data_IF_593647376031
#
_entry.id   IF_593647376031
#
_cell.length_a   1.000
_cell.length_b   1.000
_cell.length_c   1.000
_cell.angle_alpha   90.00
_cell.angle_beta   90.00
_cell.angle_gamma   90.00
#
_symmetry.space_group_name_H-M   'P 1'
#
loop_
_entity.id
_entity.type
_entity.pdbx_description
1 polymer ?
#
# COMPACT_ATOMS: atom_id res chain seq x y z
N UNK A 1 -5.85 1.43 -17.81
CA UNK A 1 -5.37 1.68 -16.65
C UNK A 1 -6.72 1.90 -15.62
N UNK A 2 -7.35 1.19 -14.53
CA UNK A 2 -8.88 1.34 -13.89
C UNK A 2 -8.09 2.30 -12.87
N UNK A 3 -9.71 2.90 -12.25
CA UNK A 3 -9.31 4.39 -11.66
C UNK A 3 -8.82 3.44 -9.84
N UNK A 4 -9.32 2.27 -9.62
CA UNK A 4 -9.05 1.54 -8.75
C UNK A 4 -7.84 1.26 -8.81
N UNK A 5 -6.72 0.91 -10.16
CA UNK A 5 -5.58 0.83 -9.89
C UNK A 5 -4.81 1.77 -9.93
N UNK A 6 -5.02 3.02 -10.01
CA UNK A 6 -5.06 4.88 -9.32
C UNK A 6 -4.54 5.27 -8.08
N UNK A 7 -5.91 4.51 -8.16
CA UNK A 7 -6.21 4.58 -6.05
C UNK A 7 -4.84 4.06 -5.16
N UNK A 8 -4.93 2.20 -5.90
CA UNK A 8 -3.86 1.38 -5.63
C UNK A 8 -2.55 1.87 -5.46
N UNK A 9 -2.28 2.78 -6.94
CA UNK A 9 -0.92 3.02 -6.94
C UNK A 9 -0.10 4.04 -5.67
N UNK A 10 -1.52 5.19 -5.64
CA UNK A 10 -1.57 6.55 -4.84
C UNK A 10 -1.08 6.06 -3.05
N UNK A 11 -2.30 5.24 -2.89
CA UNK A 11 -1.74 3.94 -1.81
C UNK A 11 -0.49 3.84 -1.42
N UNK A 12 -0.12 2.82 -2.51
CA UNK A 12 1.43 2.36 -2.50
C UNK A 12 2.33 3.03 -2.29
N UNK A 13 2.55 4.07 -3.29
CA UNK A 13 3.54 4.91 -2.85
C UNK A 13 3.28 5.96 -1.20
N UNK A 14 2.05 6.44 -1.15
CA UNK A 14 1.73 6.78 0.46
C UNK A 14 2.90 6.07 1.33
N UNK A 15 2.72 4.30 1.26
CA UNK A 15 3.08 3.44 2.35
C UNK A 15 4.68 3.64 2.13
N UNK A 16 4.80 3.94 0.84
CA UNK A 16 6.72 3.70 0.34
C UNK A 16 7.20 5.13 1.24
N UNK A 17 6.10 6.26 1.14
CA UNK A 17 7.15 7.56 1.30
C UNK A 17 7.09 7.30 2.93
N UNK A 18 6.00 6.82 4.10
CA UNK A 18 6.55 6.60 4.98
C UNK A 18 7.64 5.46 5.63
N UNK A 19 7.79 4.59 4.44
CA UNK A 19 9.24 3.76 4.87
C UNK A 19 9.94 4.32 4.03
N UNK A 20 10.61 5.02 3.42
CA UNK A 20 11.55 5.75 3.15
C UNK A 20 11.82 7.47 4.12
N UNK A 21 11.45 7.61 4.96
CA UNK A 21 11.76 8.54 6.51
C UNK A 21 12.86 8.46 6.72
N UNK A 22 13.87 8.86 6.27
CA UNK A 22 15.45 9.01 6.86
C UNK A 22 16.35 7.56 5.82
N UNK A 23 15.60 7.40 4.68
CA UNK A 23 16.86 6.36 3.96
C UNK A 23 17.42 7.53 3.04
N UNK A 24 16.74 8.41 2.07
CA UNK A 24 17.66 8.91 1.29
C UNK A 24 16.36 8.62 -0.07
N UNK A 25 15.94 7.31 0.06
CA UNK A 25 15.60 7.06 -1.10
C UNK A 25 14.34 7.17 -1.76
N UNK A 26 13.90 7.61 -2.54
CA UNK A 26 12.48 7.91 -3.78
C UNK A 26 11.18 6.99 -2.94
N UNK A 27 10.32 7.24 -2.84
CA UNK A 27 9.08 6.09 -2.61
C UNK A 27 8.52 5.39 -3.82
N UNK A 28 9.06 5.91 -4.96
CA UNK A 28 8.91 5.64 -6.25
C UNK A 28 10.01 4.13 -6.71
N UNK A 29 11.39 4.71 -6.11
CA UNK A 29 12.68 3.38 -6.37
C UNK A 29 12.55 2.45 -5.21
N UNK A 30 11.60 2.74 -3.99
CA UNK A 30 11.07 1.72 -2.97
C UNK A 30 9.91 0.68 -3.71
N UNK A 31 9.16 1.67 -3.75
CA UNK A 31 8.00 0.55 -4.65
C UNK A 31 8.24 -0.02 -5.66
N UNK A 32 9.49 0.42 -6.40
CA UNK A 32 9.96 -0.75 -7.74
C UNK A 32 10.84 -1.70 -6.99
N UNK A 33 11.65 -1.34 -6.02
CA UNK A 33 12.55 -2.39 -5.60
C UNK A 33 11.95 -3.49 -4.73
N UNK A 34 10.51 -3.07 -4.01
CA UNK A 34 10.04 -4.18 -3.45
C UNK A 34 8.53 -4.94 -4.60
N UNK A 35 8.99 -4.52 -5.45
CA UNK A 35 8.30 -4.91 -6.66
C UNK A 35 6.52 -4.67 -6.32
N UNK A 36 6.08 -4.04 -5.83
CA UNK A 36 4.94 -2.88 -5.78
C UNK A 36 4.59 -2.43 -6.67
N UNK A 37 5.25 -2.02 -8.00
CA UNK A 37 5.14 -1.38 -9.05
C UNK A 37 6.37 -1.97 -9.51
N UNK A 38 5.87 -2.13 -11.05
CA UNK A 38 6.99 -2.76 -12.23
C UNK A 38 7.47 -1.82 -13.14
N UNK A 39 8.31 -2.10 -13.93
CA UNK A 39 9.14 -0.94 -14.58
C UNK A 39 8.46 -0.15 -15.59
N UNK A 40 6.47 -0.45 -15.66
CA UNK A 40 6.19 0.29 -16.72
C UNK A 40 5.12 0.97 -15.91
N UNK A 41 5.28 1.10 -14.39
CA UNK A 41 4.74 2.02 -13.73
C UNK A 41 3.03 1.31 -13.48
N UNK A 42 2.91 -0.07 -13.55
CA UNK A 42 1.95 -0.83 -13.33
C UNK A 42 1.77 -1.50 -11.86
N UNK A 43 0.38 -1.28 -11.11
CA UNK A 43 0.89 -2.41 -9.77
C UNK A 43 0.43 -3.22 -10.08
N UNK A 44 1.74 -3.96 -9.27
CA UNK A 44 1.72 -5.76 -9.37
C UNK A 44 0.80 -6.49 -8.68
N UNK A 45 0.59 -7.53 -8.46
CA UNK A 45 -0.17 -8.59 -7.59
C UNK A 45 0.22 -8.43 -6.34
N UNK A 46 1.65 -8.20 -6.22
CA UNK A 46 2.09 -7.90 -4.96
C UNK A 46 1.68 -6.90 -4.08
N UNK A 47 1.79 -5.77 -4.99
CA UNK A 47 1.52 -3.95 -4.56
C UNK A 47 -0.57 -4.33 -4.16
N UNK A 48 -0.81 -5.00 -5.14
CA UNK A 48 -2.24 -5.24 -4.62
C UNK A 48 -2.64 -6.19 -3.41
N UNK A 49 -1.92 -7.18 -3.05
CA UNK A 49 -1.72 -8.17 -1.63
C UNK A 49 -1.77 -6.86 -0.40
N UNK A 50 -0.16 -6.75 -0.99
CA UNK A 50 -0.12 -5.37 0.30
C UNK A 50 -1.61 -4.59 0.44
N UNK A 51 -1.66 -4.02 -0.57
CA UNK A 51 -2.89 -3.02 -0.33
C UNK A 51 -4.12 -3.52 0.62
N UNK A 52 -4.53 -4.58 0.16
CA UNK A 52 -5.54 -5.81 0.88
C UNK A 52 -5.35 -5.62 2.08
N UNK A 53 -3.71 -6.34 2.43
CA UNK A 53 -3.93 -6.47 3.49
C UNK A 53 -4.02 -5.29 4.72
N UNK A 54 -3.60 -4.31 4.47
CA UNK A 54 -3.60 -2.97 5.16
C UNK A 54 -5.06 -2.47 4.79
N UNK A 55 -6.02 -2.66 4.18
CA UNK A 55 -7.32 -2.54 3.91
C UNK A 55 -8.16 -3.06 4.91
N UNK A 56 -7.63 -4.25 5.41
CA UNK A 56 -8.23 -5.46 6.23
C UNK A 56 -7.98 -5.25 7.65
N UNK A 57 -7.72 -3.91 7.78
CA UNK A 57 -8.21 -3.73 9.59
C UNK A 57 -9.73 -3.63 9.97
N UNK A 58 -10.49 -3.72 9.22
CA UNK A 58 -11.99 -4.36 9.51
C UNK A 58 -11.81 -5.45 10.63
N UNK A 59 -11.11 -6.02 11.03
CA UNK A 59 -10.99 -7.12 12.21
C UNK A 59 -11.09 -6.70 13.66
N UNK A 60 -10.38 -5.37 13.74
CA UNK A 60 -9.86 -4.67 14.77
C UNK A 60 -10.69 -3.89 15.36
N UNK A 61 -12.08 -2.96 14.72
CA UNK A 61 -13.22 -2.81 15.25
C UNK A 61 -14.69 -3.94 15.89
N UNK A 62 -14.62 -4.73 15.99
CA UNK A 62 -15.21 -5.51 16.68
C UNK A 62 -15.44 -6.23 17.86
N UNK A 63 -14.12 -6.00 18.80
CA UNK A 63 -14.20 -6.38 20.13
C UNK A 63 -14.93 -4.96 21.04
N UNK A 64 -15.17 -3.77 20.69
CA UNK A 64 -15.58 -2.98 21.57
C UNK A 64 -16.82 -2.27 22.17
N UNK A 65 -17.86 -3.28 21.07
CA UNK A 65 -19.37 -3.03 21.39
C UNK A 65 -20.26 -4.13 22.54
N UNK A 66 -19.97 -4.26 23.11
CA UNK A 66 -20.66 -5.24 24.28
C UNK A 66 -20.05 -5.55 25.59
N UNK A 67 -19.76 -4.24 26.06
CA UNK A 67 -19.22 -4.04 27.70
C UNK A 67 -19.45 -3.02 28.33
N UNK A 68 -21.37 -2.65 28.18
CA UNK A 68 -21.90 -1.43 29.14
C UNK A 68 -23.54 -2.15 29.07
#
# INVERSE_FOLDING_TARGET
MTTTDVQTEAGLLSVAHQLSIGTGESPRDLAHRRSWIDARGQVTPAGRALMSALGDQRGTRSVFRWAV
#
